data_IF_656881446640
#
_entry.id   IF_656881446640
#
_cell.length_a   1.000
_cell.length_b   1.000
_cell.length_c   1.000
_cell.angle_alpha   90.00
_cell.angle_beta   90.00
_cell.angle_gamma   90.00
#
_symmetry.space_group_name_H-M   'P 1'
#
loop_
_entity.id
_entity.type
_entity.pdbx_description
1 polymer ?
#
# COMPACT_ATOMS: atom_id res chain seq x y z
N UNK A 1 1.60 -15.54 3.95
CA UNK A 1 0.42 -15.71 4.88
C UNK A 1 0.96 -17.21 5.21
N UNK A 2 0.19 -17.72 6.70
CA UNK A 2 -0.02 -18.84 6.94
C UNK A 2 -1.01 -19.22 8.08
N UNK A 3 -1.00 -20.49 8.14
CA UNK A 3 -2.20 -20.82 9.25
C UNK A 3 -1.38 -22.15 10.22
N UNK A 4 -1.71 -22.05 11.25
CA UNK A 4 -1.03 -22.65 12.55
C UNK A 4 -1.78 -23.53 12.73
N UNK A 5 -0.88 -25.28 12.75
CA UNK A 5 -1.87 -26.58 12.86
C UNK A 5 -1.52 -26.96 14.19
N UNK A 6 -2.46 -26.87 14.88
CA UNK A 6 -1.63 -28.19 16.51
C UNK A 6 -1.95 -29.37 16.15
N UNK A 7 -1.47 -29.75 16.49
CA UNK A 7 -1.48 -31.57 15.89
C UNK A 7 -1.43 -31.88 17.09
N UNK A 8 -1.85 -33.12 18.10
CA UNK A 8 -1.13 -34.01 19.19
C UNK A 8 -0.56 -35.52 18.51
N UNK A 9 0.74 -35.42 18.70
CA UNK A 9 1.42 -36.63 18.10
C UNK A 9 0.51 -38.21 18.32
N UNK A 10 -0.43 -38.55 19.23
CA UNK A 10 -1.20 -39.61 19.88
C UNK A 10 -2.48 -39.52 19.79
N UNK A 11 -3.16 -38.07 18.70
CA UNK A 11 -4.32 -38.17 18.26
C UNK A 11 -4.64 -37.13 16.92
N UNK A 12 -4.33 -37.43 16.23
CA UNK A 12 -4.66 -36.68 14.76
C UNK A 12 -6.37 -36.63 14.88
N UNK A 13 -7.50 -36.96 15.77
CA UNK A 13 -8.72 -36.42 15.62
C UNK A 13 -8.92 -35.03 16.74
N UNK A 14 -7.92 -35.04 17.03
CA UNK A 14 -7.94 -33.93 18.04
C UNK A 14 -7.11 -32.41 17.62
N UNK A 15 -6.34 -32.79 16.03
CA UNK A 15 -5.78 -31.23 15.33
C UNK A 15 -6.81 -30.66 14.96
N UNK A 16 -6.59 -29.20 15.08
CA UNK A 16 -7.17 -28.02 14.61
C UNK A 16 -6.23 -27.07 14.44
N UNK A 17 -7.07 -26.17 13.64
CA UNK A 17 -6.09 -24.93 12.62
C UNK A 17 -6.83 -23.93 12.85
N UNK A 18 -5.69 -23.13 13.16
CA UNK A 18 -5.77 -21.54 13.36
C UNK A 18 -5.43 -20.50 12.64
N UNK A 19 -6.50 -20.05 11.52
CA UNK A 19 -6.57 -18.95 10.39
C UNK A 19 -5.79 -17.73 11.09
N UNK A 20 -6.36 -17.53 12.17
CA UNK A 20 -5.99 -16.12 12.62
C UNK A 20 -4.55 -15.69 13.60
N UNK A 21 -3.52 -14.90 13.06
CA UNK A 21 -2.43 -14.77 14.35
C UNK A 21 -2.81 -14.56 15.75
N UNK A 22 -3.83 -13.14 15.78
CA UNK A 22 -4.47 -13.32 16.88
C UNK A 22 -4.99 -14.19 17.63
N UNK A 23 -6.01 -15.10 17.10
CA UNK A 23 -6.55 -15.92 17.55
C UNK A 23 -5.23 -17.20 18.12
N UNK A 24 -4.51 -17.31 17.38
CA UNK A 24 -3.18 -18.32 18.04
C UNK A 24 -2.84 -17.39 19.03
N UNK A 25 -2.41 -16.08 19.07
CA UNK A 25 -2.08 -15.73 20.33
C UNK A 25 -2.88 -15.72 21.37
N UNK A 26 -3.94 -15.55 21.36
CA UNK A 26 -4.73 -15.63 22.50
C UNK A 26 -4.69 -17.03 23.24
N UNK A 27 -4.65 -18.18 22.37
CA UNK A 27 -5.09 -19.70 22.44
C UNK A 27 -3.07 -20.12 23.13
N UNK A 28 -2.09 -19.40 22.45
CA UNK A 28 -0.73 -19.66 23.18
C UNK A 28 -0.79 -18.99 24.45
N UNK A 29 -1.46 -17.71 24.38
CA UNK A 29 -0.99 -17.18 26.54
C UNK A 29 -2.20 -17.74 27.07
N UNK A 30 -3.13 -18.09 26.80
CA UNK A 30 -4.29 -19.16 27.48
C UNK A 30 -3.74 -20.58 28.37
N UNK A 31 -3.07 -21.30 26.94
CA UNK A 31 -3.24 -22.43 26.77
C UNK A 31 -1.85 -23.01 26.34
N UNK A 32 -0.44 -22.02 26.14
CA UNK A 32 0.60 -22.56 25.40
C UNK A 32 1.09 -23.55 26.18
N UNK A 33 1.55 -23.54 27.41
CA UNK A 33 2.12 -25.08 27.90
C UNK A 33 1.37 -26.49 28.08
N UNK A 34 -0.15 -26.05 27.40
CA UNK A 34 -0.69 -27.31 26.86
C UNK A 34 -1.04 -27.53 26.01
N UNK A 35 -0.69 -26.83 25.01
CA UNK A 35 -0.81 -26.85 23.85
C UNK A 35 0.63 -27.71 22.67
N UNK A 36 0.18 -28.55 21.58
CA UNK A 36 1.60 -28.94 21.36
C UNK A 36 1.94 -27.78 20.18
N UNK A 37 3.19 -27.95 19.76
CA UNK A 37 4.12 -26.92 18.83
C UNK A 37 3.49 -27.30 17.67
N UNK A 38 2.99 -25.94 17.32
CA UNK A 38 1.97 -25.77 15.94
C UNK A 38 2.85 -25.85 14.51
N UNK A 39 2.88 -26.33 13.70
CA UNK A 39 3.04 -26.50 12.17
C UNK A 39 2.85 -25.14 11.33
N UNK A 40 3.52 -24.79 10.99
CA UNK A 40 3.36 -23.76 9.66
C UNK A 40 2.45 -24.26 8.54
N UNK A 41 1.76 -24.15 8.22
CA UNK A 41 0.51 -24.52 6.57
C UNK A 41 1.04 -23.03 5.77
N UNK A 42 1.49 -23.06 4.74
CA UNK A 42 1.78 -21.79 3.85
C UNK A 42 0.45 -21.98 3.36
N UNK A 43 -0.40 -20.37 3.49
CA UNK A 43 -1.21 -20.30 2.31
C UNK A 43 -0.63 -19.59 1.00
N UNK A 44 -1.42 -20.38 -0.12
CA UNK A 44 -0.93 -19.80 -1.47
C UNK A 44 -1.44 -18.56 -1.91
N UNK A 45 -1.12 -17.64 -1.08
CA UNK A 45 -1.33 -16.30 -1.15
C UNK A 45 -0.45 -15.25 -1.35
N UNK A 46 -0.06 -14.32 -2.13
CA UNK A 46 0.58 -13.25 -1.46
C UNK A 46 0.13 -11.90 -0.82
N UNK A 47 0.31 -10.89 -0.22
CA UNK A 47 -0.11 -9.83 0.38
C UNK A 47 1.40 -8.85 0.17
N UNK A 48 0.85 -7.06 0.03
CA UNK A 48 1.39 -6.61 -0.07
C UNK A 48 1.13 -5.54 0.81
N UNK A 49 1.74 -4.88 1.74
CA UNK A 49 1.60 -3.42 2.58
C UNK A 49 2.32 -2.35 2.15
N UNK A 50 1.40 -1.51 2.21
CA UNK A 50 1.85 -0.05 1.86
C UNK A 50 1.34 0.99 3.22
N UNK A 51 2.67 1.20 3.69
CA UNK A 51 2.36 2.65 5.02
C UNK A 51 2.52 4.00 4.71
N UNK A 52 1.25 3.74 4.64
CA UNK A 52 0.97 5.49 4.36
C UNK A 52 1.53 6.61 5.55
N UNK A 53 2.32 7.36 5.01
CA UNK A 53 2.86 8.04 6.25
C UNK A 53 2.91 9.72 5.75
N UNK A 54 2.29 10.57 6.73
CA UNK A 54 2.74 12.15 6.24
C UNK A 54 4.03 12.73 6.02
N UNK A 55 4.65 13.10 4.69
CA UNK A 55 6.11 13.33 4.53
C UNK A 55 6.24 14.29 3.91
N UNK A 56 7.53 15.10 4.04
CA UNK A 56 7.82 15.90 3.02
C UNK A 56 8.15 15.75 1.87
N UNK A 57 8.69 16.47 0.86
CA UNK A 57 9.15 15.85 -0.48
C UNK A 57 10.27 14.79 -0.74
N UNK A 58 10.93 15.29 0.07
CA UNK A 58 12.53 14.05 0.49
C UNK A 58 12.00 13.29 1.17
N UNK A 59 10.53 12.89 1.31
CA UNK A 59 10.33 10.97 2.17
C UNK A 59 10.66 11.12 4.04
N UNK A 60 11.18 12.30 4.00
CA UNK A 60 11.01 12.33 5.96
C UNK A 60 9.79 12.88 6.43
N UNK A 61 9.93 11.98 7.46
CA UNK A 61 8.39 12.33 8.29
C UNK A 61 8.14 13.90 8.80
N UNK A 62 6.80 14.22 8.39
CA UNK A 62 6.57 15.37 8.90
C UNK A 62 5.16 15.56 9.16
N UNK A 63 5.82 16.52 10.24
CA UNK A 63 4.79 16.90 11.78
C UNK A 63 3.98 17.45 11.12
N UNK A 64 2.48 17.26 11.22
CA UNK A 64 1.47 18.47 10.72
C UNK A 64 0.51 17.93 9.88
N UNK A 65 -0.41 18.33 9.02
CA UNK A 65 -1.26 18.63 8.56
C UNK A 65 -2.89 18.18 8.90
N UNK A 66 -3.88 18.85 8.25
CA UNK A 66 -5.14 18.19 8.07
C UNK A 66 -5.50 17.22 7.17
N UNK A 67 -6.34 15.83 7.46
CA UNK A 67 -7.13 15.01 6.47
C UNK A 67 -7.98 15.77 6.54
N UNK A 68 -8.91 16.29 5.52
CA UNK A 68 -10.03 16.50 5.02
C UNK A 68 -10.80 16.07 4.22
N UNK A 69 -10.13 15.09 3.43
CA UNK A 69 -10.83 14.28 2.47
C UNK A 69 -10.02 13.07 2.04
N UNK A 70 -10.63 11.76 2.41
CA UNK A 70 -10.14 10.25 2.48
C UNK A 70 -11.08 9.51 1.26
N UNK A 71 -10.65 9.13 0.43
CA UNK A 71 -11.26 8.51 -0.36
C UNK A 71 -11.80 7.01 0.67
N UNK A 72 -12.94 6.26 0.61
CA UNK A 72 -13.47 4.85 0.90
C UNK A 72 -12.90 3.60 0.28
N UNK A 73 -12.41 2.94 1.10
CA UNK A 73 -11.55 1.97 1.23
C UNK A 73 -12.57 0.86 0.08
N UNK A 74 -11.49 0.90 -1.74
CA UNK A 74 -12.04 0.08 -2.22
C UNK A 74 -12.23 -1.17 -1.72
N UNK A 75 -13.24 -2.35 -3.20
CA UNK A 75 -12.86 -3.80 -2.83
C UNK A 75 -11.83 -4.17 -2.80
N UNK A 76 -10.88 -5.11 -1.93
CA UNK A 76 -9.58 -5.91 -2.09
C UNK A 76 -8.75 -5.17 -1.10
N UNK A 77 -9.31 -4.08 -0.88
CA UNK A 77 -8.06 -3.49 -0.16
C UNK A 77 -8.98 -3.43 1.60
N UNK A 78 -7.89 -4.01 2.10
CA UNK A 78 -7.54 -3.90 3.70
C UNK A 78 -6.54 -2.42 4.28
N UNK A 79 -7.36 -1.91 4.93
CA UNK A 79 -7.10 -0.42 5.67
C UNK A 79 -7.36 -0.60 6.90
N UNK A 80 -5.98 -0.21 7.58
CA UNK A 80 -5.67 0.12 9.52
C UNK A 80 -5.38 1.52 9.03
N UNK A 81 -6.25 2.33 9.41
CA UNK A 81 -6.68 3.84 9.78
C UNK A 81 -6.00 4.73 10.64
N UNK A 82 -6.35 3.49 12.02
CA UNK A 82 -5.84 3.50 13.11
C UNK A 82 -6.71 4.53 14.00
N UNK A 83 -8.36 4.17 13.28
CA UNK A 83 -9.13 5.20 14.00
C UNK A 83 -9.69 6.56 13.18
N UNK A 84 -8.68 6.87 12.16
CA UNK A 84 -8.83 8.01 11.53
C UNK A 84 -10.16 8.26 10.55
N UNK A 85 -11.39 8.60 11.03
CA UNK A 85 -12.38 9.16 10.52
C UNK A 85 -12.83 10.48 9.79
N UNK A 86 -12.59 10.21 9.00
CA UNK A 86 -13.01 11.64 7.81
C UNK A 86 -14.67 11.94 7.87
N UNK A 87 -15.26 10.60 7.54
CA UNK A 87 -16.64 10.39 7.54
C UNK A 87 -17.50 9.70 7.86
N UNK A 88 -18.45 10.38 8.83
CA UNK A 88 -19.59 9.27 9.52
C UNK A 88 -20.68 8.71 8.56
N UNK A 89 -20.70 7.51 8.53
CA UNK A 89 -21.56 7.57 7.23
C UNK A 89 -23.22 7.02 7.93
N UNK A 90 -23.53 7.26 9.35
CA UNK A 90 -24.77 7.33 9.83
C UNK A 90 -25.18 8.57 9.73
N UNK A 91 -24.32 9.92 9.59
CA UNK A 91 -25.05 11.44 9.85
C UNK A 91 -24.45 11.87 8.69
N UNK A 92 -24.08 11.18 7.26
CA UNK A 92 -22.98 12.00 6.07
C UNK A 92 -22.22 12.91 6.43
N UNK A 93 -21.39 13.31 7.53
CA UNK A 93 -20.97 14.38 8.01
C UNK A 93 -19.52 14.21 7.67
N UNK A 94 -18.55 14.82 7.68
CA UNK A 94 -17.02 15.11 7.36
C UNK A 94 -16.59 15.76 8.50
N UNK A 95 -15.59 14.82 9.15
CA UNK A 95 -15.08 15.71 10.01
C UNK A 95 -13.10 15.63 9.47
N UNK A 96 -12.89 17.04 9.85
CA UNK A 96 -11.03 16.88 9.32
C UNK A 96 -10.82 16.48 10.49
N UNK A 97 -9.14 15.21 10.20
CA UNK A 97 -8.53 15.24 11.26
C UNK A 97 -6.73 15.66 10.86
N UNK A 98 -6.87 15.88 12.44
CA UNK A 98 -5.28 17.11 12.58
C UNK A 98 -4.37 15.92 13.13
N UNK A 99 -3.31 15.67 12.15
CA UNK A 99 -2.63 14.78 12.09
C UNK A 99 -1.53 15.44 13.65
N UNK A 100 -1.28 14.21 14.53
CA UNK A 100 -0.30 14.44 15.87
C UNK A 100 0.65 13.85 15.64
N UNK A 101 1.85 14.70 14.38
CA UNK A 101 3.19 14.64 14.06
C UNK A 101 3.91 14.85 14.95
N UNK A 102 3.85 14.62 16.27
CA UNK A 102 4.93 14.37 17.40
C UNK A 102 5.70 13.14 17.89
N UNK A 103 4.77 12.13 17.07
CA UNK A 103 5.56 10.86 17.60
C UNK A 103 5.38 10.25 16.05
N UNK A 104 4.93 10.03 15.37
CA UNK A 104 4.33 9.16 14.19
C UNK A 104 3.80 9.49 13.12
N UNK A 105 4.49 9.70 12.07
CA UNK A 105 3.90 10.05 10.41
C UNK A 105 3.27 9.24 9.81
N UNK A 106 2.90 8.22 10.77
CA UNK A 106 1.86 7.16 10.71
C UNK A 106 0.40 7.53 10.28
N UNK A 107 -0.30 7.30 9.08
CA UNK A 107 -1.60 7.25 8.82
C UNK A 107 -2.39 6.24 8.84
N UNK A 108 -2.06 5.54 7.58
CA UNK A 108 -2.42 4.40 7.78
C UNK A 108 -1.71 3.09 6.96
N UNK A 109 -2.16 1.49 7.65
CA UNK A 109 -1.78 0.63 6.92
C UNK A 109 -2.56 0.30 5.29
N UNK A 110 -2.19 0.69 4.66
CA UNK A 110 -2.93 -0.49 2.87
C UNK A 110 -2.03 -1.62 2.89
N UNK A 111 -3.28 -2.45 2.81
CA UNK A 111 -2.94 -3.98 2.31
C UNK A 111 -3.57 -4.75 1.55
N UNK A 112 -2.92 -5.44 0.16
CA UNK A 112 -3.39 -6.13 -0.73
C UNK A 112 -3.29 -7.49 -0.40
N UNK A 113 -4.05 -8.58 -1.02
CA UNK A 113 -3.97 -9.95 -1.28
C UNK A 113 -4.04 -10.47 -2.51
N UNK A 114 -3.35 -11.10 -3.32
CA UNK A 114 -3.66 -11.83 -4.04
C UNK A 114 -3.45 -13.41 -4.51
N UNK A 115 -3.65 -14.12 -4.85
CA UNK A 115 -3.45 -15.57 -5.59
C UNK A 115 -1.80 -15.80 -5.63
N UNK A 116 -1.04 -14.60 -6.29
CA UNK A 116 0.46 -14.45 -6.51
C UNK A 116 0.60 -12.82 -6.44
N UNK A 117 2.32 -13.12 -5.96
CA UNK A 117 2.82 -11.87 -5.95
C UNK A 117 2.52 -11.48 -7.25
N UNK A 118 2.63 -11.56 -8.47
CA UNK A 118 1.60 -10.55 -9.34
C UNK A 118 0.42 -9.68 -9.07
N UNK A 119 -0.29 -10.88 -8.93
CA UNK A 119 -1.90 -9.84 -8.88
C UNK A 119 -1.94 -9.40 -7.36
N UNK A 120 -0.63 -9.74 -6.08
CA UNK A 120 -1.06 -8.71 -5.72
C UNK A 120 -0.36 -7.25 -5.64
N UNK A 121 0.86 -7.21 -6.36
CA UNK A 121 1.12 -5.99 -6.79
C UNK A 121 0.26 -5.40 -8.03
N UNK A 122 -0.76 -5.87 -8.45
CA UNK A 122 -1.65 -5.40 -9.70
C UNK A 122 -2.93 -5.04 -8.78
N UNK A 123 -3.00 -5.27 -7.74
CA UNK A 123 -4.57 -5.23 -6.78
C UNK A 123 -3.85 -3.87 -6.07
N UNK A 124 -2.52 -3.60 -5.31
CA UNK A 124 -2.13 -2.75 -5.06
C UNK A 124 -2.03 -1.39 -5.59
N UNK A 125 -1.48 -1.61 -6.84
CA UNK A 125 -1.61 -0.68 -8.02
C UNK A 125 -2.66 0.19 -7.97
N UNK A 126 -3.90 -0.67 -8.54
CA UNK A 126 -5.04 -0.43 -8.70
C UNK A 126 -5.73 0.35 -7.38
N UNK A 127 -5.37 0.05 -5.87
CA UNK A 127 -5.97 0.76 -4.71
C UNK A 127 -5.44 1.97 -4.49
N UNK A 128 -3.66 2.40 -4.65
CA UNK A 128 -3.56 3.26 -4.77
C UNK A 128 -3.53 4.40 -5.91
N UNK A 129 -4.22 3.74 -7.31
CA UNK A 129 -4.67 4.81 -8.12
C UNK A 129 -5.78 6.12 -7.86
N UNK A 130 -7.04 4.57 -7.10
CA UNK A 130 -7.96 5.50 -7.00
C UNK A 130 -7.92 5.84 -5.24
N UNK A 131 -6.99 5.29 -4.88
CA UNK A 131 -7.26 6.68 -3.42
C UNK A 131 -6.57 8.09 -3.37
N UNK A 132 -7.58 8.60 -2.61
CA UNK A 132 -7.86 10.32 -2.72
C UNK A 132 -7.16 10.36 -1.08
N UNK A 133 -6.19 11.36 -0.50
CA UNK A 133 -5.92 11.36 0.72
C UNK A 133 -5.64 12.95 0.33
N UNK A 134 -6.45 13.79 0.77
CA UNK A 134 -6.26 15.53 0.52
C UNK A 134 -6.21 16.42 1.56
N UNK A 135 -5.59 17.39 2.47
CA UNK A 135 -5.88 18.05 3.34
C UNK A 135 -4.95 19.50 3.17
N UNK A 136 -5.44 20.28 4.28
CA UNK A 136 -4.40 21.77 4.36
C UNK A 136 -2.69 21.13 4.78
N UNK A 137 -2.00 21.58 4.30
CA UNK A 137 -0.92 22.03 5.09
C UNK A 137 -0.38 19.50 4.59
N UNK A 138 -1.35 19.01 4.00
CA UNK A 138 -0.80 17.83 4.09
C UNK A 138 -0.51 16.77 2.79
N UNK A 139 1.09 16.50 2.99
CA UNK A 139 1.53 15.64 2.14
C UNK A 139 2.24 14.31 2.33
N UNK A 140 2.30 13.60 1.63
CA UNK A 140 2.28 12.18 2.01
C UNK A 140 3.18 10.97 1.03
N UNK A 141 3.53 10.33 1.36
CA UNK A 141 4.05 9.37 0.54
C UNK A 141 3.34 8.12 -0.64
N UNK A 142 2.15 8.77 -0.89
CA UNK A 142 1.47 7.98 -1.87
C UNK A 142 1.73 7.82 -2.95
N UNK A 143 1.99 9.05 -3.35
CA UNK A 143 3.10 9.08 -4.87
C UNK A 143 3.94 8.07 -4.94
N UNK A 144 5.05 8.18 -3.74
CA UNK A 144 6.01 7.64 -4.06
C UNK A 144 5.84 5.63 -4.08
N UNK A 145 4.88 5.25 -3.13
CA UNK A 145 4.24 4.12 -3.52
C UNK A 145 3.81 3.84 -4.37
N UNK A 146 3.05 4.61 -5.10
CA UNK A 146 2.21 3.87 -6.49
C UNK A 146 3.60 3.97 -7.43
N UNK A 147 4.38 4.62 -7.54
CA UNK A 147 5.48 5.09 -8.60
C UNK A 147 6.24 3.72 -8.07
N UNK A 148 6.65 3.25 -6.81
CA UNK A 148 7.37 1.98 -6.40
C UNK A 148 7.16 0.66 -7.01
N UNK A 149 5.56 0.54 -6.80
CA UNK A 149 4.35 -0.77 -7.16
C UNK A 149 4.49 -1.06 -8.62
N UNK A 150 4.69 0.31 -9.26
CA UNK A 150 5.03 0.18 -10.83
C UNK A 150 6.58 -0.02 -11.02
N UNK A 151 7.34 0.18 -10.45
CA UNK A 151 8.52 -0.21 -10.95
C UNK A 151 8.32 -1.55 -10.53
N UNK A 152 7.84 -2.26 -9.83
CA UNK A 152 7.84 -3.59 -9.60
C UNK A 152 7.37 -4.33 -10.94
N UNK A 153 5.90 -4.00 -11.06
CA UNK A 153 5.08 -4.62 -11.94
C UNK A 153 6.07 -4.67 -13.40
N UNK A 154 6.88 -3.69 -13.39
CA UNK A 154 7.54 -3.45 -14.71
C UNK A 154 9.08 -4.50 -14.88
N UNK A 155 8.98 -5.10 -13.78
CA UNK A 155 10.13 -6.48 -13.49
C UNK A 155 9.74 -7.10 -13.38
N UNK A 156 8.40 -7.61 -13.74
CA UNK A 156 7.49 -8.94 -13.55
C UNK A 156 7.86 -9.49 -11.89
N UNK A 157 7.76 -8.22 -10.98
CA UNK A 157 7.60 -8.43 -9.47
C UNK A 157 9.07 -8.71 -8.85
N UNK A 158 9.76 -9.63 -9.49
CA UNK A 158 10.88 -10.64 -9.14
C UNK A 158 12.06 -9.58 -8.67
N UNK A 159 12.15 -8.56 -8.60
CA UNK A 159 13.22 -7.71 -8.50
C UNK A 159 12.68 -8.02 -6.77
N UNK A 160 14.30 -7.99 -5.86
CA UNK A 160 14.52 -8.08 -4.36
C UNK A 160 15.07 -6.91 -3.82
N UNK A 161 14.83 -5.63 -4.21
CA UNK A 161 15.89 -4.75 -3.71
C UNK A 161 16.00 -4.86 -1.97
N UNK A 162 17.66 -4.36 -2.01
CA UNK A 162 17.79 -4.20 -0.51
C UNK A 162 17.14 -2.55 0.10
N UNK A 163 17.09 -2.32 1.26
CA UNK A 163 17.21 -0.98 1.86
C UNK A 163 17.93 0.25 1.04
N UNK A 164 19.04 -0.27 0.15
CA UNK A 164 19.91 0.70 -0.20
C UNK A 164 19.31 1.05 -1.24
N UNK A 165 18.10 0.69 -1.97
CA UNK A 165 17.81 0.65 -2.98
C UNK A 165 16.87 2.01 -3.24
N UNK A 166 16.84 2.50 -2.14
CA UNK A 166 15.49 3.50 -2.02
C UNK A 166 16.32 4.83 -2.43
N UNK A 167 17.56 5.49 -2.34
CA UNK A 167 18.15 6.56 -2.63
C UNK A 167 18.35 6.35 -3.96
N UNK A 168 19.14 5.84 -4.48
CA UNK A 168 19.33 5.50 -6.07
C UNK A 168 17.80 6.00 -6.78
N UNK A 169 17.21 5.15 -6.38
CA UNK A 169 15.71 5.22 -6.89
C UNK A 169 14.59 6.52 -6.92
N UNK A 170 15.30 7.07 -5.68
CA UNK A 170 14.73 8.44 -5.19
C UNK A 170 15.67 9.46 -6.47
N UNK A 171 16.77 9.49 -6.72
CA UNK A 171 17.53 9.97 -7.38
C UNK A 171 17.30 9.84 -8.89
N UNK A 172 16.97 8.91 -9.52
CA UNK A 172 16.68 8.64 -10.93
C UNK A 172 14.89 9.23 -10.85
N UNK A 173 14.38 9.06 -10.12
CA UNK A 173 13.13 9.55 -10.10
C UNK A 173 13.11 11.46 -10.01
N UNK A 174 13.74 12.00 -9.16
CA UNK A 174 14.33 13.13 -9.37
C UNK A 174 14.85 13.60 -10.78
N UNK A 175 15.99 12.65 -11.37
CA UNK A 175 16.34 13.69 -12.54
C UNK A 175 15.18 13.37 -14.28
N UNK A 176 14.57 12.41 -13.50
CA UNK A 176 13.08 12.14 -14.44
C UNK A 176 12.10 13.54 -14.40
N UNK A 177 12.05 13.50 -13.01
CA UNK A 177 11.00 14.83 -12.68
C UNK A 177 12.00 16.53 -13.08
N UNK A 178 12.85 16.63 -13.21
CA UNK A 178 13.41 17.50 -13.58
C UNK A 178 13.30 17.97 -15.04
N UNK A 179 13.94 16.88 -16.18
CA UNK A 179 13.68 16.20 -17.36
C UNK A 179 12.24 17.11 -17.84
N UNK A 180 11.06 16.25 -17.07
CA UNK A 180 9.55 16.30 -18.00
C UNK A 180 9.26 17.57 -17.34
N UNK A 181 9.86 18.61 -16.73
CA UNK A 181 9.39 20.26 -16.26
C UNK A 181 9.79 20.89 -17.69
N UNK A 182 10.99 20.39 -18.13
CA UNK A 182 11.76 21.14 -19.08
C UNK A 182 11.36 20.97 -20.81
N UNK A 183 10.47 19.81 -20.78
CA UNK A 183 9.45 19.31 -21.73
C UNK A 183 8.27 20.14 -22.20
N UNK A 184 8.23 20.40 -23.16
CA UNK A 184 7.08 21.20 -23.76
C UNK A 184 6.07 20.61 -23.90
N UNK A 185 5.26 20.38 -23.03
CA UNK A 185 4.13 19.22 -23.54
C UNK A 185 3.70 19.30 -24.84
N UNK A 186 3.11 20.54 -25.63
CA UNK A 186 2.55 20.62 -26.43
C UNK A 186 3.62 20.08 -27.72
N UNK A 187 4.94 19.96 -27.76
CA UNK A 187 5.39 19.88 -28.28
C UNK A 187 5.79 18.44 -28.92
N UNK A 188 5.84 17.46 -27.11
CA UNK A 188 5.82 16.14 -27.05
C UNK A 188 4.55 15.29 -27.54
N UNK A 189 3.45 16.49 -27.35
CA UNK A 189 2.06 15.49 -27.92
C UNK A 189 1.97 15.66 -29.29
N UNK A 190 2.50 16.86 -29.60
CA UNK A 190 2.24 16.53 -30.86
C UNK A 190 2.89 15.58 -32.04
N UNK A 191 4.05 15.57 -30.90
CA UNK A 191 5.46 14.48 -31.93
C UNK A 191 4.90 13.23 -31.61
N UNK A 192 4.11 13.06 -30.51
CA UNK A 192 3.58 11.35 -29.77
C UNK A 192 2.20 11.60 -30.99
N UNK A 193 1.51 12.25 -31.43
CA UNK A 193 0.28 12.07 -32.53
C UNK A 193 0.48 11.89 -33.50
N UNK A 194 1.98 12.48 -33.98
CA UNK A 194 2.80 11.88 -35.59
C UNK A 194 3.05 10.42 -35.82
N UNK A 195 3.32 10.11 -34.77
CA UNK A 195 3.99 8.50 -34.58
C UNK A 195 3.04 7.80 -34.42
N UNK A 196 2.11 8.02 -33.80
CA UNK A 196 1.20 7.24 -33.76
C UNK A 196 -0.24 7.09 -35.07
N UNK A 197 0.12 7.99 -36.18
CA UNK A 197 0.06 8.29 -37.15
C UNK A 197 -1.69 8.55 -37.08
N UNK A 198 -2.15 9.23 -36.19
CA UNK A 198 -3.28 10.20 -35.46
C UNK A 198 -3.06 11.82 -35.75
N UNK A 199 -2.33 11.99 -36.35
CA UNK A 199 -2.35 13.83 -37.09
C UNK A 199 -3.42 14.45 -37.98
N UNK A 200 -4.60 13.91 -38.30
CA UNK A 200 -5.61 13.74 -38.86
C UNK A 200 -6.86 14.65 -38.05
N UNK A 201 -5.96 14.34 -36.42
CA UNK A 201 -7.45 15.07 -35.53
C UNK A 201 -6.82 16.91 -34.94
N UNK A 202 -5.32 17.03 -35.83
CA UNK A 202 -5.28 18.88 -35.29
C UNK A 202 -5.46 19.04 -35.93
N UNK A 203 -5.99 18.99 -37.19
CA UNK A 203 -5.95 20.08 -38.20
C UNK A 203 -7.64 20.04 -38.37
N UNK A 204 -9.22 20.09 -37.45
CA UNK A 204 -10.09 20.87 -37.46
C UNK A 204 -10.06 21.39 -36.03
#
# INVERSE_FOLDING_TARGET
CYALKFSKPEDEAQSFTVNSLVEAMVLLAAHGPKLPKPERILRNNDSLEARMNATNDALQPHAGGQIEHWSDAVMGEIRDDQGICVHNPDTDVFMKYTLAGAYDSNIALILSVGDSRLSAYEEMAEILRVTTLRGQDLSTNLNFHYGLVHWFLSRTVNARPTTKFIVPYLTAVGELASVAREVDLDVAWRGYLRHSGSASVLEA
#
